data_IF_490441963739
#
_entry.id   IF_490441963739
#
_cell.length_a   1.000
_cell.length_b   1.000
_cell.length_c   1.000
_cell.angle_alpha   90.00
_cell.angle_beta   90.00
_cell.angle_gamma   90.00
#
_symmetry.space_group_name_H-M   'P 1'
#
loop_
_entity.id
_entity.type
_entity.pdbx_description
1 polymer ?
#
# COMPACT_ATOMS: atom_id res chain seq x y z
N UNK A 1 15.81 -2.33 15.96
CA UNK A 1 15.21 -1.02 15.43
C UNK A 1 14.78 -1.39 14.37
N UNK A 2 13.57 -2.09 13.98
CA UNK A 2 12.36 -1.65 13.17
C UNK A 2 12.30 -0.80 13.02
N UNK A 3 12.71 -0.10 11.46
CA UNK A 3 12.23 1.58 11.26
C UNK A 3 10.69 1.49 10.97
N UNK A 4 10.35 2.79 10.50
CA UNK A 4 9.09 3.12 10.60
C UNK A 4 8.54 2.98 8.31
N UNK A 5 7.49 2.30 8.80
CA UNK A 5 7.18 1.75 7.52
C UNK A 5 5.31 1.62 7.43
N UNK A 6 5.03 2.22 6.38
CA UNK A 6 3.45 1.96 5.69
C UNK A 6 3.04 0.52 5.10
N UNK A 7 2.36 -0.35 5.34
CA UNK A 7 1.79 -1.09 4.46
C UNK A 7 0.56 -1.07 4.07
N UNK A 8 0.37 -1.38 2.96
CA UNK A 8 -0.77 -0.97 1.73
C UNK A 8 -1.24 -2.33 1.26
N UNK A 9 -2.40 -2.93 1.42
CA UNK A 9 -2.82 -4.56 0.85
C UNK A 9 -4.43 -4.25 0.40
N UNK A 10 -4.20 -4.74 -1.02
CA UNK A 10 -5.89 -4.88 -1.66
C UNK A 10 -5.70 -6.26 -1.47
N UNK A 11 -7.16 -6.76 -1.22
CA UNK A 11 -7.17 -7.99 -0.86
C UNK A 11 -8.20 -8.09 -1.67
N UNK A 12 -8.63 -9.08 -2.63
CA UNK A 12 -9.38 -10.02 -3.09
C UNK A 12 -10.43 -10.48 -2.50
N UNK A 13 -11.89 -10.21 -2.67
CA UNK A 13 -12.76 -10.91 -1.65
C UNK A 13 -13.07 -12.49 -1.78
N UNK A 14 -12.73 -12.59 -2.92
CA UNK A 14 -12.25 -14.05 -3.40
C UNK A 14 -11.29 -14.71 -2.91
N UNK A 15 -10.53 -14.26 -1.97
CA UNK A 15 -8.66 -14.84 -1.28
C UNK A 15 -8.96 -16.06 -1.11
N UNK A 16 -9.72 -16.54 -0.47
CA UNK A 16 -9.90 -17.85 0.45
C UNK A 16 -10.62 -18.80 -0.53
N UNK A 17 -10.65 -18.62 -1.72
CA UNK A 17 -11.21 -19.26 -2.93
C UNK A 17 -10.21 -20.04 -3.44
N UNK A 18 -9.69 -21.31 -3.21
CA UNK A 18 -8.82 -21.69 -4.31
C UNK A 18 -8.88 -21.97 -5.71
N UNK A 19 -10.06 -21.47 -6.24
CA UNK A 19 -10.78 -21.67 -7.61
C UNK A 19 -10.45 -20.62 -7.96
N UNK A 20 -10.46 -19.40 -6.97
CA UNK A 20 -10.30 -18.09 -7.74
C UNK A 20 -8.88 -17.56 -8.03
N UNK A 21 -7.94 -17.99 -7.46
CA UNK A 21 -6.39 -18.13 -7.58
C UNK A 21 -6.28 -17.83 -9.06
N UNK A 22 -5.42 -16.71 -8.94
CA UNK A 22 -4.80 -16.40 -10.35
C UNK A 22 -3.16 -17.10 -10.06
N UNK A 23 -2.61 -17.32 -11.64
CA UNK A 23 -1.16 -18.09 -11.29
C UNK A 23 -0.23 -16.95 -11.54
N UNK A 24 -0.54 -15.54 -10.72
CA UNK A 24 0.56 -14.57 -10.81
C UNK A 24 1.82 -14.84 -10.71
N UNK A 25 2.25 -16.01 -10.16
CA UNK A 25 3.78 -16.39 -9.99
C UNK A 25 4.04 -16.64 -11.87
N UNK A 26 3.10 -17.87 -12.80
CA UNK A 26 3.32 -18.33 -13.54
C UNK A 26 3.27 -17.18 -14.59
N UNK A 27 2.28 -15.94 -14.64
CA UNK A 27 2.02 -15.48 -15.27
C UNK A 27 3.51 -14.36 -15.40
N UNK A 28 3.96 -13.97 -14.41
CA UNK A 28 5.06 -12.92 -14.31
C UNK A 28 6.59 -14.18 -14.88
N UNK A 29 6.73 -15.19 -15.04
CA UNK A 29 7.58 -16.12 -15.11
C UNK A 29 7.86 -16.36 -16.47
N UNK A 30 6.45 -16.73 -17.36
CA UNK A 30 6.52 -16.46 -18.72
C UNK A 30 6.18 -14.86 -19.45
N UNK A 31 6.45 -14.12 -18.65
CA UNK A 31 6.53 -12.10 -19.02
C UNK A 31 5.36 -12.40 -19.65
N UNK A 32 3.96 -12.73 -19.14
CA UNK A 32 2.74 -12.66 -19.52
C UNK A 32 1.97 -11.77 -18.49
N UNK A 33 2.56 -11.57 -17.86
CA UNK A 33 1.55 -10.41 -16.60
C UNK A 33 2.18 -8.65 -16.96
N UNK A 34 1.55 -8.15 -17.12
CA UNK A 34 1.34 -7.26 -17.63
C UNK A 34 1.71 -6.21 -16.26
N UNK A 35 2.89 -5.81 -16.22
CA UNK A 35 3.31 -5.17 -15.15
C UNK A 35 3.09 -3.61 -15.44
N UNK A 36 2.01 -3.00 -14.83
CA UNK A 36 1.48 -1.60 -15.09
C UNK A 36 3.04 -0.53 -14.52
N UNK A 37 3.00 0.39 -15.38
CA UNK A 37 4.07 1.30 -15.09
C UNK A 37 3.96 2.38 -13.77
N UNK A 38 2.76 2.34 -13.09
CA UNK A 38 2.50 2.57 -11.80
C UNK A 38 3.17 1.72 -10.65
N UNK A 39 3.33 0.75 -10.76
CA UNK A 39 3.56 -0.32 -10.06
C UNK A 39 5.82 -0.42 -10.18
N UNK A 40 6.19 0.35 -11.58
CA UNK A 40 7.37 -0.04 -11.91
C UNK A 40 8.39 1.00 -10.82
N UNK A 41 7.75 1.59 -9.82
CA UNK A 41 8.52 2.81 -8.62
C UNK A 41 8.95 1.26 -7.86
N UNK A 42 7.67 0.14 -7.44
CA UNK A 42 7.86 -0.65 -6.47
C UNK A 42 8.30 -1.57 -6.84
N UNK A 43 8.17 -2.04 -7.95
CA UNK A 43 8.60 -3.09 -8.53
C UNK A 43 10.39 -3.91 -7.74
N UNK A 44 10.94 -3.55 -6.43
CA UNK A 44 11.37 -4.32 -6.25
C UNK A 44 11.38 -5.50 -5.58
N UNK A 45 10.14 -6.16 -5.36
CA UNK A 45 9.69 -7.42 -4.94
C UNK A 45 9.79 -8.44 -5.42
N UNK A 46 9.47 -9.84 -5.26
CA UNK A 46 9.47 -11.35 -6.29
C UNK A 46 7.32 -11.16 -5.87
N UNK A 47 7.64 -11.94 -7.21
CA UNK A 47 6.03 -12.64 -7.30
C UNK A 47 6.37 -14.34 -6.74
N UNK A 48 5.61 -14.55 -5.34
CA UNK A 48 5.69 -15.62 -4.83
C UNK A 48 4.79 -16.45 -5.13
N UNK A 49 5.13 -18.02 -5.35
CA UNK A 49 4.19 -19.32 -4.99
C UNK A 49 3.65 -18.90 -4.00
N UNK A 50 2.15 -19.46 -3.66
CA UNK A 50 0.84 -19.09 -2.61
C UNK A 50 1.94 -19.45 -1.35
N UNK A 51 2.05 -18.40 -0.44
CA UNK A 51 2.11 -18.25 0.60
C UNK A 51 1.21 -17.42 1.21
N UNK A 52 -0.49 -18.00 1.80
CA UNK A 52 -1.17 -17.54 2.45
C UNK A 52 -1.15 -15.93 3.05
N UNK A 53 -0.58 -14.84 2.14
CA UNK A 53 -0.82 -13.42 2.24
C UNK A 53 0.26 -13.21 3.35
N UNK A 54 1.10 -14.18 4.12
CA UNK A 54 1.42 -14.03 4.68
C UNK A 54 3.28 -13.48 4.65
N UNK A 55 3.98 -12.63 5.06
CA UNK A 55 4.82 -11.34 4.57
C UNK A 55 6.12 -12.33 5.01
N UNK A 56 6.74 -12.96 4.79
CA UNK A 56 8.44 -13.48 4.93
C UNK A 56 9.19 -12.46 4.96
N UNK A 57 9.66 -11.98 5.82
CA UNK A 57 11.14 -11.14 5.32
C UNK A 57 12.23 -11.96 5.03
N UNK A 58 12.88 -11.15 4.13
CA UNK A 58 13.88 -11.65 3.30
C UNK A 58 14.65 -12.56 4.04
N UNK A 59 15.18 -13.37 4.24
CA UNK A 59 16.09 -13.97 5.24
C UNK A 59 17.68 -13.54 5.63
N UNK A 60 18.22 -12.51 4.85
CA UNK A 60 19.44 -11.88 4.45
C UNK A 60 18.85 -10.65 4.75
N UNK A 61 18.22 -10.09 5.25
CA UNK A 61 17.83 -9.07 6.00
C UNK A 61 18.52 -7.44 5.53
N UNK A 62 18.96 -7.54 4.20
CA UNK A 62 19.87 -6.81 3.11
C UNK A 62 19.03 -5.86 2.56
N UNK A 63 17.74 -6.41 2.06
CA UNK A 63 16.78 -5.76 0.74
C UNK A 63 15.39 -5.73 1.49
N UNK A 64 15.26 -5.36 2.56
CA UNK A 64 13.71 -5.12 3.58
C UNK A 64 13.34 -3.48 3.18
N UNK A 65 13.55 -2.78 2.23
CA UNK A 65 12.92 -1.90 1.60
C UNK A 65 12.34 -2.12 0.54
N UNK A 66 10.96 -1.15 0.56
CA UNK A 66 9.76 -1.21 -0.73
C UNK A 66 9.33 -2.42 -1.23
N UNK A 67 9.08 -3.51 -0.15
CA UNK A 67 8.76 -4.66 -1.09
C UNK A 67 7.05 -4.75 -1.24
N UNK A 68 7.30 -4.29 -3.21
CA UNK A 68 5.85 -5.02 -3.90
C UNK A 68 5.69 -6.17 -3.60
N UNK A 69 4.73 -7.12 -2.98
CA UNK A 69 4.09 -8.66 -3.49
C UNK A 69 3.13 -8.97 -4.57
N UNK A 70 2.55 -9.53 -5.29
CA UNK A 70 1.83 -10.02 -5.84
C UNK A 70 1.61 -11.71 -5.40
N UNK A 71 0.52 -12.00 -5.32
CA UNK A 71 0.67 -13.30 -4.33
C UNK A 71 -0.37 -14.27 -5.46
N UNK A 72 -0.43 -15.83 -5.68
CA UNK A 72 -1.25 -16.03 -6.53
C UNK A 72 -2.50 -16.17 -6.29
N UNK A 73 -3.03 -15.77 -4.58
CA UNK A 73 -5.15 -15.58 -4.91
C UNK A 73 -4.89 -14.00 -4.90
N UNK A 74 -3.92 -13.02 -5.87
CA UNK A 74 -4.39 -11.80 -5.84
C UNK A 74 -3.80 -11.07 -4.89
N UNK A 75 -3.53 -11.11 -3.53
CA UNK A 75 -3.34 -10.19 -2.91
C UNK A 75 -2.23 -9.61 -3.81
N UNK A 76 -2.25 -8.36 -3.37
CA UNK A 76 -0.95 -6.95 -3.54
C UNK A 76 -0.70 -6.74 -2.19
N UNK A 77 0.21 -6.75 -1.99
CA UNK A 77 1.00 -6.41 -0.87
C UNK A 77 2.17 -4.85 -1.17
N UNK A 78 1.92 -3.78 -0.47
CA UNK A 78 3.15 -2.63 -0.48
C UNK A 78 3.61 -2.83 1.20
N UNK A 79 4.83 -2.72 1.18
CA UNK A 79 5.83 -2.68 2.43
C UNK A 79 6.12 -1.52 1.70
N UNK A 80 6.15 -0.51 2.47
CA UNK A 80 6.56 1.46 2.06
C UNK A 80 7.23 1.83 2.96
N UNK A 81 8.66 2.00 3.10
CA UNK A 81 9.30 2.97 4.41
C UNK A 81 9.35 4.15 4.32
N UNK A 82 8.66 4.76 5.20
CA UNK A 82 8.58 6.33 5.27
C UNK A 82 10.08 7.11 6.14
N UNK A 83 9.77 7.98 5.06
CA UNK A 83 10.50 9.00 5.84
C UNK A 83 10.44 10.06 6.82
N UNK A 84 11.38 10.51 7.29
CA UNK A 84 11.02 11.48 8.03
C UNK A 84 12.01 12.46 7.79
N UNK A 85 11.67 13.99 8.34
CA UNK A 85 12.90 15.01 8.18
C UNK A 85 12.71 15.79 9.44
N UNK A 86 13.75 16.48 9.64
CA UNK A 86 14.52 16.88 10.98
C UNK A 86 13.84 18.86 10.64
N UNK A 87 13.35 18.90 11.61
CA UNK A 87 13.52 20.98 11.44
C UNK A 87 13.60 21.38 12.96
N UNK A 88 15.04 21.50 13.45
CA UNK A 88 15.16 21.87 14.27
C UNK A 88 15.80 20.62 15.61
N UNK A 89 14.84 20.61 16.70
CA UNK A 89 15.34 19.13 17.18
C UNK A 89 14.01 18.18 17.02
N UNK A 90 13.05 18.72 16.03
CA UNK A 90 11.78 18.04 15.74
C UNK A 90 11.89 17.12 14.85
N UNK A 91 11.47 15.65 14.80
CA UNK A 91 10.90 14.92 13.33
C UNK A 91 9.92 15.11 13.04
N UNK A 92 9.48 14.99 11.40
CA UNK A 92 8.39 15.57 10.77
C UNK A 92 8.77 13.98 9.46
N UNK A 93 6.96 13.40 9.60
CA UNK A 93 6.61 12.80 9.06
C UNK A 93 6.20 12.97 8.25
N UNK A 94 7.49 12.69 7.02
CA UNK A 94 7.25 12.74 5.31
C UNK A 94 5.67 11.78 4.47
N UNK A 95 4.50 12.25 5.00
CA UNK A 95 3.69 11.12 4.66
C UNK A 95 2.87 11.37 2.91
N UNK A 96 3.98 12.27 1.69
CA UNK A 96 3.14 12.93 0.87
C UNK A 96 3.58 11.46 -0.36
N UNK A 97 4.67 10.79 -0.40
CA UNK A 97 5.12 9.88 -1.08
C UNK A 97 4.42 8.25 -0.64
N UNK A 98 3.93 8.29 0.11
CA UNK A 98 3.50 7.41 0.56
C UNK A 98 1.66 7.57 0.26
N UNK A 99 1.34 8.46 0.49
CA UNK A 99 0.31 8.67 -0.09
C UNK A 99 -0.13 8.56 -1.78
N UNK A 100 0.89 8.62 -2.41
CA UNK A 100 1.32 8.62 -3.67
C UNK A 100 0.89 7.06 -4.22
N UNK A 101 2.07 6.25 -3.54
CA UNK A 101 2.23 5.01 -3.17
C UNK A 101 0.81 4.54 -3.40
N UNK A 102 0.49 4.58 -2.40
CA UNK A 102 -1.19 4.55 -2.24
C UNK A 102 -2.02 4.45 -3.73
N UNK A 103 -2.09 5.18 -4.56
CA UNK A 103 -2.69 5.53 -5.25
C UNK A 103 -1.99 4.81 -6.45
N UNK A 104 -0.46 5.23 -6.62
CA UNK A 104 -0.01 3.73 -7.71
C UNK A 104 -0.35 2.06 -7.13
N UNK A 105 -0.16 1.83 -6.74
CA UNK A 105 -0.99 0.28 -5.96
C UNK A 105 -1.95 0.12 -5.88
N UNK A 106 -3.42 0.78 -6.05
CA UNK A 106 -4.69 0.68 -6.39
C UNK A 106 -4.42 0.32 -7.90
N UNK A 107 -4.05 1.89 -8.50
CA UNK A 107 -4.30 1.66 -9.95
C UNK A 107 -3.75 0.52 -10.96
N UNK A 108 -2.60 0.30 -10.31
CA UNK A 108 -1.79 -0.56 -10.72
C UNK A 108 -2.18 -1.79 -10.53
N UNK A 109 -2.93 -2.24 -9.82
CA UNK A 109 -3.62 -3.50 -9.22
C UNK A 109 -5.05 -3.88 -9.96
N UNK A 110 -5.76 -2.20 -10.56
CA UNK A 110 -6.79 -2.02 -11.45
C UNK A 110 -6.51 -2.58 -13.19
N UNK A 111 -5.23 -2.28 -13.37
CA UNK A 111 -4.61 -2.47 -14.57
C UNK A 111 -4.18 -4.11 -14.92
N UNK A 112 -3.84 -4.43 -13.83
CA UNK A 112 -3.68 -5.94 -13.83
C UNK A 112 -4.59 -6.90 -13.97
N UNK A 113 -5.82 -6.51 -13.46
CA UNK A 113 -7.09 -7.00 -13.39
C UNK A 113 -7.96 -6.67 -14.59
N UNK A 114 -7.73 -5.90 -15.28
CA UNK A 114 -8.17 -5.64 -16.53
C UNK A 114 -7.74 -6.21 -17.85
N UNK A 115 -6.24 -6.57 -17.67
CA UNK A 115 -5.60 -6.88 -18.73
C UNK A 115 -5.84 -8.40 -18.29
N UNK A 116 -6.10 -9.28 -17.46
CA UNK A 116 -6.57 -10.43 -16.91
C UNK A 116 -8.26 -10.55 -17.36
N UNK A 117 -8.78 -9.62 -17.57
CA UNK A 117 -10.65 -9.45 -17.54
C UNK A 117 -11.18 -9.80 -16.79
N UNK A 118 -10.65 -9.67 -15.57
CA UNK A 118 -11.35 -9.74 -14.36
C UNK A 118 -12.03 -8.90 -13.24
N UNK A 119 -13.39 -9.43 -13.25
CA UNK A 119 -14.21 -8.44 -12.25
C UNK A 119 -13.76 -9.13 -10.72
N UNK A 120 -13.70 -8.46 -9.95
CA UNK A 120 -13.27 -8.63 -8.27
C UNK A 120 -13.80 -7.64 -7.39
N UNK A 121 -14.67 -8.02 -6.45
CA UNK A 121 -14.57 -6.92 -5.47
C UNK A 121 -13.40 -7.22 -4.39
N UNK A 122 -12.91 -6.14 -3.56
CA UNK A 122 -11.77 -5.63 -3.50
C UNK A 122 -11.48 -4.91 -2.44
N UNK A 123 -10.98 -5.44 -0.92
CA UNK A 123 -10.69 -4.40 -0.13
C UNK A 123 -9.18 -3.87 -0.09
N UNK A 124 -9.41 -2.76 0.42
CA UNK A 124 -7.89 -1.62 0.68
C UNK A 124 -7.59 -1.75 2.08
N UNK A 125 -6.66 -2.17 2.33
CA UNK A 125 -6.24 -2.13 4.22
C UNK A 125 -4.63 -1.44 4.00
N UNK A 126 -4.93 0.29 5.14
CA UNK A 126 -3.73 0.93 5.23
C UNK A 126 -3.51 0.81 5.87
N UNK A 127 -1.85 0.62 6.73
CA UNK A 127 -1.79 0.81 8.11
C UNK A 127 -0.27 1.53 8.16
N UNK A 128 0.22 2.19 8.92
CA UNK A 128 1.34 2.69 9.40
C UNK A 128 2.32 2.08 10.88
N UNK A 129 3.00 2.09 11.06
CA UNK A 129 4.06 0.84 11.75
C UNK A 129 4.94 2.44 12.51
N UNK A 130 5.35 2.05 13.21
CA UNK A 130 6.70 2.80 14.22
C UNK A 130 6.54 4.09 14.28
N UNK A 131 5.30 4.97 14.27
CA UNK A 131 5.06 6.47 13.48
C UNK A 131 4.86 7.36 15.21
N UNK A 132 4.73 6.91 16.37
CA UNK A 132 4.83 7.62 17.40
C UNK A 132 5.56 8.31 17.80
N UNK A 133 5.15 9.66 18.12
CA UNK A 133 6.27 10.44 18.11
C UNK A 133 6.80 11.53 17.41
N UNK A 134 6.43 11.14 16.03
CA UNK A 134 6.77 12.09 15.03
C UNK A 134 5.77 13.42 14.64
N UNK A 135 5.91 14.60 13.92
CA UNK A 135 4.85 15.15 13.98
C UNK A 135 4.58 15.04 12.53
N UNK A 136 3.33 15.80 11.96
CA UNK A 136 2.83 15.20 10.90
C UNK A 136 3.64 16.76 9.94
N UNK A 137 4.14 16.36 8.28
CA UNK A 137 4.44 17.14 7.60
C UNK A 137 3.14 17.45 6.75
N UNK A 138 3.03 18.57 6.78
CA UNK A 138 2.05 18.94 5.64
C UNK A 138 3.07 20.34 4.43
N UNK A 139 3.12 20.25 4.01
CA UNK A 139 4.31 21.05 2.96
C UNK A 139 3.03 22.61 2.58
N UNK A 140 1.56 21.88 3.13
CA UNK A 140 0.76 23.00 2.41
C UNK A 140 0.58 23.74 4.24
N UNK A 141 0.83 23.04 4.55
CA UNK A 141 0.96 23.87 6.12
C UNK A 141 1.96 24.04 6.83
N UNK A 142 2.98 24.55 6.27
CA UNK A 142 4.35 25.21 6.78
C UNK A 142 3.85 26.45 7.30
N UNK A 143 3.65 26.76 8.41
CA UNK A 143 3.09 28.54 9.47
C UNK A 143 1.76 28.15 9.28
N UNK A 144 1.04 27.65 8.69
CA UNK A 144 -0.42 27.96 9.19
C UNK A 144 -0.97 25.98 9.54
N UNK A 145 -1.76 26.43 10.60
CA UNK A 145 -2.52 24.79 11.27
C UNK A 145 -1.47 23.86 11.96
N UNK A 146 -2.07 23.98 13.60
CA UNK A 146 -1.11 23.02 14.14
C UNK A 146 -0.75 21.78 13.67
N UNK A 147 0.78 21.76 13.25
CA UNK A 147 1.13 20.21 13.13
C UNK A 147 0.34 18.88 14.56
N UNK A 148 -0.03 18.33 14.40
CA UNK A 148 -0.07 17.36 15.57
C UNK A 148 0.60 16.20 15.31
N UNK A 149 1.34 16.29 16.62
CA UNK A 149 2.39 14.41 16.98
C UNK A 149 1.43 13.83 17.09
N UNK A 150 2.12 12.41 16.59
CA UNK A 150 1.32 11.63 16.96
C UNK A 150 1.02 10.43 17.78
N UNK A 151 0.21 10.01 18.28
CA UNK A 151 0.12 9.51 19.64
C UNK A 151 0.26 7.91 19.83
N UNK A 152 -0.23 7.31 18.15
CA UNK A 152 0.43 5.74 18.34
C UNK A 152 1.45 5.55 17.84
N UNK A 153 1.83 3.87 18.08
CA UNK A 153 3.17 3.25 17.30
C UNK A 153 2.50 2.64 16.01
N UNK A 154 1.33 2.50 16.47
CA UNK A 154 0.46 1.81 14.86
C UNK A 154 -0.25 2.31 14.68
N UNK A 155 -0.84 2.48 13.57
CA UNK A 155 -2.04 2.78 12.50
C UNK A 155 -2.30 1.99 12.09
N UNK A 156 -3.83 1.41 12.27
CA UNK A 156 -4.61 0.73 11.15
C UNK A 156 -5.89 1.30 10.35
N UNK A 157 -5.58 1.44 9.36
CA UNK A 157 -7.12 2.22 8.79
C UNK A 157 -8.24 0.88 8.64
N UNK A 158 -9.44 1.18 8.67
CA UNK A 158 -10.45 0.73 8.81
C UNK A 158 -10.29 0.13 7.24
N UNK A 159 -10.84 -0.83 6.89
CA UNK A 159 -10.95 -1.33 5.47
C UNK A 159 -11.51 -0.62 4.90
N UNK A 160 -11.29 -0.55 3.11
CA UNK A 160 -12.57 -0.07 2.22
C UNK A 160 -12.49 -0.71 1.22
N UNK A 161 -14.07 -1.11 0.62
CA UNK A 161 -14.40 -1.80 -0.21
C UNK A 161 -14.15 -0.87 -1.89
N UNK A 162 -13.44 -1.84 -2.87
CA UNK A 162 -14.12 -1.44 -4.11
C UNK A 162 -14.78 -2.37 -4.76
N UNK A 163 -16.29 -2.11 -4.79
CA UNK A 163 -17.25 -3.29 -5.32
C UNK A 163 -16.83 -3.92 -6.90
N UNK A 164 -16.08 -3.24 -7.97
CA UNK A 164 -15.68 -3.86 -8.56
C UNK A 164 -14.44 -3.14 -9.02
N UNK A 165 -13.26 -3.97 -8.94
CA UNK A 165 -11.93 -3.25 -9.40
C UNK A 165 -11.71 -2.74 -11.00
N UNK A 166 -12.77 -2.78 -11.63
CA UNK A 166 -13.04 -2.47 -13.53
C UNK A 166 -13.89 -1.43 -13.02
N UNK A 167 -14.48 -0.53 -12.17
CA UNK A 167 -15.13 0.40 -12.50
C UNK A 167 -14.10 1.52 -11.92
N UNK A 168 -13.36 1.95 -12.43
CA UNK A 168 -12.72 3.14 -12.85
C UNK A 168 -13.05 4.07 -11.64
N UNK A 169 -14.76 5.08 -11.73
CA UNK A 169 -14.78 5.62 -11.11
C UNK A 169 -14.89 4.97 -9.35
N UNK A 170 -15.40 3.95 -9.24
CA UNK A 170 -15.34 3.58 -7.48
C UNK A 170 -13.73 3.61 -7.22
N UNK A 171 -13.43 2.86 -8.30
CA UNK A 171 -11.71 2.95 -8.29
C UNK A 171 -10.83 4.28 -7.28
N UNK A 172 -11.11 5.34 -8.42
CA UNK A 172 -10.84 6.59 -7.86
C UNK A 172 -11.58 7.14 -6.88
N UNK A 173 -12.97 7.40 -6.20
CA UNK A 173 -13.36 7.01 -5.26
C UNK A 173 -13.29 6.56 -4.44
N UNK A 174 -12.67 5.34 -4.12
CA UNK A 174 -11.47 4.75 -2.79
C UNK A 174 -10.35 5.21 -2.84
N UNK A 175 -9.78 5.49 -4.04
CA UNK A 175 -8.09 6.17 -3.97
C UNK A 175 -8.14 7.23 -3.09
N UNK A 176 -9.02 8.43 -2.91
CA UNK A 176 -9.34 9.69 -2.58
C UNK A 176 -9.40 9.27 -0.89
N UNK A 177 -11.08 8.60 -0.57
CA UNK A 177 -11.17 7.85 0.61
C UNK A 177 -9.91 7.37 1.51
N UNK A 178 -9.34 6.60 0.86
CA UNK A 178 -7.87 6.03 1.29
C UNK A 178 -7.02 6.76 1.88
N UNK A 179 -6.43 7.88 1.47
CA UNK A 179 -5.76 8.81 1.54
C UNK A 179 -6.71 9.52 2.45
N UNK A 180 -7.54 10.32 2.46
CA UNK A 180 -8.53 10.87 3.11
C UNK A 180 -8.27 10.34 4.68
N UNK A 181 -8.78 8.89 5.06
CA UNK A 181 -8.52 8.22 6.12
C UNK A 181 -7.05 8.05 7.00
N UNK A 182 -6.27 7.69 5.88
CA UNK A 182 -4.99 7.55 6.68
C UNK A 182 -4.32 9.04 6.85
N UNK A 183 -4.71 9.99 6.41
CA UNK A 183 -4.47 11.70 7.17
C UNK A 183 -5.36 11.97 8.10
N UNK A 184 -6.43 11.29 8.30
CA UNK A 184 -7.31 11.59 9.44
C UNK A 184 -6.21 11.07 10.33
N UNK A 185 -5.77 9.48 10.59
CA UNK A 185 -5.83 8.54 11.14
C UNK A 185 -4.33 9.31 11.82
N UNK A 186 -3.44 9.46 11.10
CA UNK A 186 -2.43 10.52 11.03
C UNK A 186 -2.53 11.74 12.17
N UNK A 187 -3.84 12.42 12.02
CA UNK A 187 -3.93 13.57 12.65
C UNK A 187 -3.99 14.94 11.74
N UNK A 188 -3.40 14.20 10.44
CA UNK A 188 -3.84 15.31 9.49
C UNK A 188 -4.98 16.01 9.55
N UNK A 189 -5.16 17.18 9.14
CA UNK A 189 -6.28 18.28 8.95
C UNK A 189 -6.61 18.08 7.41
#
# INVERSE_FOLDING_TARGET
>A
NTGMFGVIQIIPASFTNPADSISMFDFGKSGKLPLPVQLSNHIRGKMLPNVDGVWFPSEDGLRDFELLRIFNNGIVELKYNLNTRSYGDEEYLVSLEFFNAIEEIIEGTSEIYKALERHSTMYVCTSIIGCKGYWNYDSRSFGRSAASKVDRDRIVCTPLEIRDILDLKNVKEIIEECKKMTRYALGMK
#
